data_IF_332416220296
#
_entry.id   IF_332416220296
#
_cell.length_a   1.000
_cell.length_b   1.000
_cell.length_c   1.000
_cell.angle_alpha   90.00
_cell.angle_beta   90.00
_cell.angle_gamma   90.00
#
_symmetry.space_group_name_H-M   'P 1'
#
loop_
_entity.id
_entity.type
_entity.pdbx_description
1 polymer ?
#
# COMPACT_ATOMS: atom_id res chain seq x y z
N UNK A 1 34.92 -18.49 85.89
CA UNK A 1 35.89 -19.44 85.29
C UNK A 1 35.23 -20.38 84.32
N UNK A 2 34.63 -20.62 83.57
CA UNK A 2 34.19 -21.34 82.75
C UNK A 2 34.33 -23.09 82.10
N UNK A 3 34.64 -23.50 82.03
CA UNK A 3 34.96 -25.07 81.60
C UNK A 3 34.52 -25.49 80.30
N UNK A 4 35.23 -25.15 79.35
CA UNK A 4 34.94 -25.76 77.89
C UNK A 4 34.64 -27.03 77.64
N UNK A 5 33.42 -28.19 77.62
CA UNK A 5 32.94 -29.46 77.49
C UNK A 5 33.79 -29.28 75.66
N UNK A 6 34.33 -30.05 75.37
CA UNK A 6 34.68 -30.73 74.01
C UNK A 6 33.76 -31.76 73.87
N UNK A 7 32.68 -31.67 72.85
CA UNK A 7 31.95 -32.89 72.99
C UNK A 7 32.76 -33.55 71.02
N UNK A 8 33.55 -34.53 71.20
CA UNK A 8 33.90 -35.49 70.59
C UNK A 8 32.55 -35.98 69.87
N UNK A 9 32.51 -35.72 68.38
CA UNK A 9 31.20 -36.79 67.77
C UNK A 9 31.96 -37.81 66.77
N UNK A 10 31.70 -39.18 66.79
CA UNK A 10 32.50 -40.61 66.45
C UNK A 10 31.66 -40.32 65.19
N UNK A 11 31.97 -40.95 63.95
CA UNK A 11 31.40 -41.11 62.95
C UNK A 11 31.18 -42.55 62.25
N UNK A 12 30.07 -42.92 62.19
CA UNK A 12 29.61 -44.42 61.89
C UNK A 12 29.74 -44.75 60.61
N UNK A 13 30.64 -44.79 59.99
CA UNK A 13 30.34 -45.87 58.91
C UNK A 13 29.38 -46.63 58.81
N UNK A 14 28.21 -46.45 58.24
CA UNK A 14 27.16 -46.79 57.09
C UNK A 14 27.77 -47.12 55.96
N UNK A 15 28.10 -48.62 55.64
CA UNK A 15 28.62 -50.02 54.70
C UNK A 15 26.99 -49.57 54.24
N UNK A 16 26.56 -49.05 53.07
CA UNK A 16 25.56 -49.20 52.17
C UNK A 16 25.87 -50.42 50.91
N UNK A 17 25.04 -51.47 51.07
CA UNK A 17 25.57 -52.72 49.91
C UNK A 17 25.01 -52.20 48.78
N UNK A 18 25.84 -52.64 48.01
CA UNK A 18 25.68 -51.77 46.14
C UNK A 18 24.42 -52.74 45.61
N UNK A 19 23.29 -52.28 45.20
CA UNK A 19 22.44 -52.97 44.71
C UNK A 19 22.88 -52.92 42.95
N UNK A 20 23.12 -53.58 42.53
CA UNK A 20 23.75 -54.15 41.12
C UNK A 20 22.37 -53.96 40.49
N UNK A 21 22.09 -52.72 39.94
CA UNK A 21 20.68 -52.42 39.04
C UNK A 21 21.23 -52.91 37.21
N UNK A 22 20.37 -54.16 37.08
CA UNK A 22 20.50 -54.69 35.64
C UNK A 22 20.47 -53.67 34.40
N UNK A 23 21.48 -52.69 33.92
CA UNK A 23 21.10 -52.18 32.76
C UNK A 23 21.02 -52.47 31.51
N UNK A 24 19.33 -52.22 31.65
CA UNK A 24 19.15 -52.46 29.81
C UNK A 24 19.33 -51.52 28.93
N UNK A 25 20.28 -52.24 28.67
CA UNK A 25 21.04 -51.15 26.93
C UNK A 25 19.69 -50.43 26.38
N UNK A 26 19.28 -49.80 26.41
CA UNK A 26 18.95 -49.17 25.57
C UNK A 26 19.73 -49.00 24.19
N UNK A 27 19.32 -48.77 23.06
CA UNK A 27 19.97 -49.00 21.76
C UNK A 27 20.00 -47.33 21.55
N UNK A 28 20.85 -46.44 21.84
CA UNK A 28 21.23 -44.91 21.75
C UNK A 28 20.55 -44.72 20.14
N UNK A 29 19.63 -44.59 19.64
CA UNK A 29 18.91 -43.43 19.08
C UNK A 29 20.09 -42.73 18.78
N UNK A 30 20.49 -42.34 17.12
CA UNK A 30 21.23 -40.97 16.62
C UNK A 30 20.63 -39.55 17.25
N UNK A 31 20.49 -39.13 18.44
CA UNK A 31 20.13 -37.86 19.26
C UNK A 31 20.87 -36.82 17.99
N UNK A 32 19.97 -36.58 16.82
CA UNK A 32 20.73 -35.33 15.91
C UNK A 32 20.64 -34.56 17.15
N UNK A 33 21.88 -34.03 17.78
CA UNK A 33 22.19 -32.65 18.40
C UNK A 33 22.02 -31.68 17.27
N UNK A 34 20.80 -31.02 16.99
CA UNK A 34 21.15 -29.55 16.26
C UNK A 34 21.66 -28.69 17.01
N UNK A 35 23.36 -28.91 17.04
CA UNK A 35 23.29 -27.61 18.00
C UNK A 35 23.65 -26.53 17.09
N UNK A 36 22.57 -25.39 17.48
CA UNK A 36 22.92 -24.53 17.39
C UNK A 36 23.96 -23.34 17.60
N UNK A 37 24.97 -23.47 16.71
CA UNK A 37 26.36 -22.89 16.77
C UNK A 37 26.14 -21.44 17.03
N UNK A 38 25.63 -20.43 17.43
CA UNK A 38 25.51 -18.88 17.93
C UNK A 38 24.40 -19.08 17.95
N UNK A 39 23.54 -19.84 19.68
CA UNK A 39 22.36 -19.74 20.22
C UNK A 39 21.87 -18.23 20.37
N UNK A 40 22.68 -16.93 20.35
CA UNK A 40 22.90 -15.58 21.00
C UNK A 40 22.26 -15.18 19.54
N UNK A 41 23.02 -15.44 18.34
CA UNK A 41 22.65 -14.70 17.28
C UNK A 41 21.35 -15.10 16.86
N UNK A 42 20.87 -16.47 17.05
CA UNK A 42 19.55 -17.34 16.79
C UNK A 42 18.60 -16.15 17.48
N UNK A 43 18.40 -15.84 18.63
CA UNK A 43 17.68 -15.23 19.42
C UNK A 43 17.92 -13.83 19.02
N UNK A 44 18.93 -13.33 19.26
CA UNK A 44 19.12 -11.89 18.12
C UNK A 44 17.60 -11.74 16.77
N UNK A 45 18.53 -12.64 15.89
CA UNK A 45 17.41 -12.74 14.93
C UNK A 45 15.73 -13.10 14.95
N UNK A 46 15.41 -13.53 15.67
CA UNK A 46 14.11 -14.09 16.38
C UNK A 46 13.50 -12.78 16.14
N UNK A 47 14.41 -12.36 17.43
CA UNK A 47 13.47 -10.94 18.30
C UNK A 47 13.64 -10.01 17.10
N UNK A 48 14.65 -9.75 16.60
CA UNK A 48 14.42 -8.67 15.25
C UNK A 48 13.53 -8.62 14.59
N UNK A 49 13.32 -10.28 13.83
CA UNK A 49 11.82 -10.15 12.86
C UNK A 49 10.76 -10.39 13.53
N UNK A 50 10.73 -10.40 14.99
CA UNK A 50 9.34 -10.14 15.62
C UNK A 50 9.45 -8.73 16.14
N UNK A 51 9.99 -8.05 16.38
CA UNK A 51 10.30 -6.45 16.26
C UNK A 51 9.70 -6.02 14.90
N UNK A 52 9.92 -6.28 13.80
CA UNK A 52 10.02 -6.19 12.78
C UNK A 52 8.40 -6.16 12.60
N UNK A 53 7.66 -7.62 12.49
CA UNK A 53 6.32 -8.10 12.69
C UNK A 53 5.67 -6.89 13.55
N UNK A 54 5.97 -6.71 14.28
CA UNK A 54 5.09 -5.61 15.54
C UNK A 54 4.97 -4.40 14.99
N UNK A 55 5.98 -3.82 14.46
CA UNK A 55 5.71 -2.62 13.91
C UNK A 55 5.02 -2.61 12.22
N UNK A 56 5.19 -3.91 11.70
CA UNK A 56 4.31 -3.82 10.50
C UNK A 56 2.66 -4.04 10.92
N UNK A 57 2.57 -4.59 12.18
CA UNK A 57 1.12 -4.62 12.01
C UNK A 57 0.83 -3.29 12.66
N UNK A 58 1.27 -2.76 13.57
CA UNK A 58 1.47 -1.29 14.40
C UNK A 58 1.02 -0.60 12.88
N UNK A 59 1.60 -0.52 11.65
CA UNK A 59 1.74 0.38 10.73
C UNK A 59 0.31 -0.10 9.90
N UNK A 60 -0.01 -1.39 9.67
CA UNK A 60 -1.00 -1.54 9.04
C UNK A 60 -2.55 -1.55 9.98
N UNK A 61 -2.79 -1.42 11.51
CA UNK A 61 -3.86 -0.67 11.81
C UNK A 61 -3.71 0.90 11.63
N UNK A 62 -3.10 1.40 11.13
CA UNK A 62 -2.86 3.16 10.53
C UNK A 62 -3.54 2.99 9.95
N UNK A 63 -2.58 1.99 8.37
CA UNK A 63 -3.07 2.38 7.28
C UNK A 63 -4.63 1.82 7.11
N UNK A 64 -4.98 0.53 7.74
CA UNK A 64 -6.51 0.55 7.63
C UNK A 64 -7.53 1.47 8.10
N UNK A 65 -7.21 2.34 9.27
CA UNK A 65 -7.92 3.45 9.56
C UNK A 65 -7.71 4.94 8.09
N UNK A 66 -6.77 4.98 7.66
CA UNK A 66 -7.01 5.62 6.21
C UNK A 66 -7.78 5.15 5.59
N UNK A 67 -7.69 3.84 5.01
CA UNK A 67 -8.62 3.10 3.45
C UNK A 67 -9.57 2.77 4.40
N UNK A 68 -10.07 3.17 5.93
CA UNK A 68 -11.83 3.12 6.04
C UNK A 68 -12.14 4.22 6.03
N UNK A 69 -11.61 6.06 5.90
CA UNK A 69 -11.38 6.99 5.85
C UNK A 69 -11.69 7.16 4.60
N UNK A 70 -10.85 7.10 3.40
CA UNK A 70 -10.56 6.98 1.80
C UNK A 70 -12.29 6.38 1.90
N UNK A 71 -12.57 5.19 2.13
CA UNK A 71 -13.85 4.58 1.45
C UNK A 71 -14.95 5.41 2.20
N UNK A 72 -15.18 6.30 3.31
CA UNK A 72 -16.35 6.60 3.97
C UNK A 72 -16.36 8.34 3.18
N UNK A 73 -15.32 8.65 2.34
CA UNK A 73 -15.14 10.16 2.53
C UNK A 73 -15.51 9.55 0.46
N UNK A 74 -15.34 8.67 0.02
CA UNK A 74 -15.35 8.39 -0.95
C UNK A 74 -17.35 8.07 -1.64
N UNK A 75 -17.06 7.67 -0.52
CA UNK A 75 -18.61 6.94 -0.45
C UNK A 75 -19.54 8.34 -0.06
N UNK A 76 -19.34 8.88 0.79
CA UNK A 76 -19.63 10.82 0.90
C UNK A 76 -20.10 11.53 -0.35
N UNK A 77 -18.49 11.50 -1.34
CA UNK A 77 -18.82 11.93 -2.57
C UNK A 77 -19.88 11.42 -3.44
N UNK A 78 -19.44 10.17 -3.76
CA UNK A 78 -20.59 9.65 -4.21
C UNK A 78 -22.21 9.73 -4.07
N UNK A 79 -22.26 9.77 -2.56
CA UNK A 79 -24.14 10.23 -2.42
C UNK A 79 -23.97 11.89 -2.75
N UNK A 80 -22.90 12.63 -2.52
CA UNK A 80 -23.04 14.24 -3.08
C UNK A 80 -23.21 14.21 -4.53
N UNK A 81 -22.31 13.69 -5.60
CA UNK A 81 -22.55 13.08 -6.55
C UNK A 81 -24.09 13.04 -6.98
N UNK A 82 -24.75 11.79 -6.48
CA UNK A 82 -25.99 11.48 -6.92
C UNK A 82 -27.05 12.62 -6.53
N UNK A 83 -26.87 13.12 -5.46
CA UNK A 83 -27.87 14.31 -5.29
C UNK A 83 -27.96 15.23 -6.21
N UNK A 84 -26.89 15.89 -6.75
CA UNK A 84 -26.25 16.73 -7.53
C UNK A 84 -27.19 16.37 -8.81
N UNK A 85 -27.02 15.35 -8.92
CA UNK A 85 -27.74 14.96 -10.67
C UNK A 85 -29.07 14.57 -10.04
N UNK A 86 -29.62 13.90 -9.24
CA UNK A 86 -31.20 14.55 -8.54
C UNK A 86 -31.36 15.68 -8.77
N UNK A 87 -30.75 16.67 -8.25
CA UNK A 87 -31.36 18.22 -8.93
C UNK A 87 -30.89 18.40 -9.77
N UNK A 88 -30.54 18.54 -10.01
CA UNK A 88 -29.91 18.92 -11.80
C UNK A 88 -31.15 18.32 -13.26
N UNK A 89 -30.95 16.68 -12.36
CA UNK A 89 -32.19 16.32 -13.53
C UNK A 89 -33.70 16.34 -13.27
N UNK A 90 -33.86 16.05 -11.81
CA UNK A 90 -35.33 16.41 -11.06
C UNK A 90 -35.89 17.95 -11.64
N UNK A 91 -34.89 19.24 -10.57
CA UNK A 91 -35.44 20.20 -10.34
C UNK A 91 -35.03 21.00 -11.95
N UNK A 92 -34.07 21.34 -11.92
CA UNK A 92 -33.26 22.44 -12.93
C UNK A 92 -33.81 21.87 -13.85
N UNK A 93 -33.79 21.08 -14.70
CA UNK A 93 -33.72 20.09 -15.64
C UNK A 93 -35.62 20.14 -16.21
N UNK A 94 -36.53 20.36 -15.13
CA UNK A 94 -38.00 20.14 -15.58
C UNK A 94 -38.17 21.73 -15.49
N UNK A 95 -37.58 22.70 -14.48
CA UNK A 95 -37.92 23.83 -14.71
C UNK A 95 -37.53 24.46 -15.67
N UNK A 96 -36.69 23.79 -16.19
CA UNK A 96 -35.99 24.51 -17.90
C UNK A 96 -37.28 24.08 -19.12
N UNK A 97 -37.60 25.31 -19.67
CA UNK A 97 -38.24 24.56 -20.83
C UNK A 97 -38.00 23.29 -21.81
N UNK A 98 -38.34 22.31 -21.93
CA UNK A 98 -37.77 21.50 -23.07
C UNK A 98 -37.75 21.37 -23.92
N UNK A 99 -38.20 22.70 -24.52
CA UNK A 99 -37.84 23.14 -25.94
C UNK A 99 -36.47 23.40 -26.28
N UNK A 100 -36.27 23.06 -26.96
CA UNK A 100 -34.81 23.36 -28.02
C UNK A 100 -34.95 25.09 -28.11
N UNK A 101 -34.32 25.38 -27.38
CA UNK A 101 -33.83 27.06 -26.95
C UNK A 101 -33.51 27.05 -28.26
N UNK A 102 -33.40 27.84 -28.88
CA UNK A 102 -32.60 28.49 -30.60
C UNK A 102 -31.78 29.40 -29.56
N UNK A 103 -30.51 28.90 -30.12
CA UNK A 103 -29.40 29.67 -29.35
C UNK A 103 -29.69 31.11 -29.92
N UNK A 104 -30.10 32.22 -28.66
CA UNK A 104 -30.21 33.49 -28.90
C UNK A 104 -28.69 34.01 -29.52
N UNK A 105 -27.92 33.98 -30.71
CA UNK A 105 -26.77 34.63 -31.09
C UNK A 105 -25.80 33.37 -30.98
N UNK A 106 -25.69 32.65 -32.53
CA UNK A 106 -24.98 33.46 -33.47
C UNK A 106 -25.54 32.86 -34.50
N UNK A 107 -26.29 33.76 -35.38
CA UNK A 107 -26.31 32.83 -36.91
C UNK A 107 -25.64 32.08 -36.94
N UNK A 108 -25.03 31.07 -37.42
CA UNK A 108 -23.91 30.47 -38.37
C UNK A 108 -24.30 30.92 -39.62
N UNK A 109 -23.43 31.81 -40.03
CA UNK A 109 -23.42 32.68 -41.48
C UNK A 109 -23.41 31.74 -42.60
N UNK A 110 -24.14 31.31 -43.18
CA UNK A 110 -24.37 30.66 -44.30
C UNK A 110 -22.50 30.71 -44.60
N UNK A 111 -22.10 29.52 -44.61
CA UNK A 111 -20.90 29.61 -45.44
C UNK A 111 -20.47 29.49 -46.83
N UNK A 112 -20.25 30.72 -47.42
CA UNK A 112 -20.72 31.23 -48.36
C UNK A 112 -19.29 30.41 -48.99
N UNK A 113 -19.26 29.18 -50.44
CA UNK A 113 -18.24 29.13 -50.78
C UNK A 113 -17.71 29.93 -51.60
N UNK A 114 -16.35 30.42 -51.13
CA UNK A 114 -16.23 31.87 -52.66
C UNK A 114 -14.98 31.25 -53.12
N UNK A 115 -14.38 30.53 -54.08
CA UNK A 115 -12.99 29.78 -54.56
C UNK A 115 -12.79 31.88 -54.81
N UNK A 116 -11.66 32.26 -54.51
CA UNK A 116 -10.69 32.77 -55.72
C UNK A 116 -9.43 33.03 -55.25
N UNK A 117 -8.78 32.62 -56.70
CA UNK A 117 -7.53 33.16 -56.95
C UNK A 117 -7.03 34.48 -57.35
N UNK A 118 -5.67 34.83 -56.73
CA UNK A 118 -4.68 35.71 -57.40
C UNK A 118 -4.82 37.24 -56.52
N UNK A 119 -4.18 37.81 -56.02
CA UNK A 119 -2.55 37.97 -55.99
C UNK A 119 -1.42 38.42 -55.48
N UNK A 120 -0.83 37.87 -54.60
CA UNK A 120 0.66 38.51 -53.83
C UNK A 120 1.35 39.78 -53.73
N UNK A 121 2.16 40.44 -52.94
CA UNK A 121 3.05 39.91 -52.05
C UNK A 121 2.87 40.39 -50.36
N UNK A 122 4.14 40.49 -50.04
CA UNK A 122 5.27 40.18 -49.30
C UNK A 122 4.63 41.24 -47.31
N UNK A 123 5.05 40.10 -46.21
CA UNK A 123 6.00 40.28 -45.16
C UNK A 123 5.27 40.99 -44.05
N UNK A 124 5.38 40.84 -42.86
CA UNK A 124 5.72 41.49 -41.42
C UNK A 124 4.10 41.74 -41.04
N UNK A 125 3.46 41.05 -39.59
CA UNK A 125 4.69 40.90 -38.34
C UNK A 125 3.72 39.58 -37.49
N UNK A 126 4.01 39.51 -36.28
CA UNK A 126 4.37 38.33 -35.63
C UNK A 126 2.47 38.39 -34.78
N UNK A 127 2.42 37.27 -33.75
CA UNK A 127 1.56 36.61 -33.64
C UNK A 127 0.22 36.54 -32.36
N UNK A 128 -0.88 35.78 -32.48
CA UNK A 128 -1.08 35.48 -31.24
C UNK A 128 -2.48 33.79 -31.41
N UNK A 129 -1.88 32.61 -31.26
CA UNK A 129 -3.21 32.14 -30.56
C UNK A 129 -4.48 31.36 -30.71
N UNK A 130 -4.59 30.52 -31.71
CA UNK A 130 -5.62 29.83 -31.91
C UNK A 130 -5.65 28.85 -30.31
N UNK A 131 -6.71 28.85 -29.73
CA UNK A 131 -7.00 27.55 -28.46
C UNK A 131 -8.16 26.56 -29.27
N UNK A 132 -8.07 25.72 -30.09
CA UNK A 132 -8.68 24.42 -30.32
C UNK A 132 -8.73 23.63 -28.53
N UNK A 133 -9.90 23.09 -28.54
CA UNK A 133 -9.65 22.38 -27.64
C UNK A 133 -9.17 20.90 -27.45
N UNK A 134 -7.69 21.09 -27.19
CA UNK A 134 -6.78 20.29 -27.43
C UNK A 134 -6.65 19.66 -25.99
N UNK A 135 -7.18 18.34 -26.12
CA UNK A 135 -6.77 17.27 -24.53
C UNK A 135 -5.52 17.69 -24.61
N UNK A 136 -4.97 18.47 -23.41
CA UNK A 136 -3.72 18.12 -22.99
C UNK A 136 -4.42 16.96 -21.69
N UNK A 137 -3.41 15.92 -22.36
CA UNK A 137 -2.57 14.99 -22.03
C UNK A 137 -1.84 15.69 -21.36
N UNK A 138 -1.72 15.80 -20.11
CA UNK A 138 -0.65 16.21 -19.64
C UNK A 138 0.33 15.76 -20.05
N UNK A 139 1.73 15.62 -19.75
CA UNK A 139 2.90 15.46 -19.74
C UNK A 139 2.82 14.22 -18.75
N UNK A 140 2.41 14.51 -17.21
CA UNK A 140 2.38 13.34 -16.62
C UNK A 140 1.65 12.48 -17.13
N UNK A 141 0.11 12.76 -17.83
CA UNK A 141 -0.62 11.38 -18.10
C UNK A 141 -0.21 10.72 -19.22
N UNK A 142 1.14 11.08 -20.15
CA UNK A 142 1.52 10.21 -20.73
C UNK A 142 2.79 9.50 -20.19
N UNK A 143 3.37 10.09 -19.23
CA UNK A 143 4.28 9.60 -18.47
C UNK A 143 3.83 8.44 -17.73
N UNK A 144 2.63 8.88 -17.03
CA UNK A 144 1.87 7.82 -16.00
C UNK A 144 1.31 6.56 -17.10
N UNK A 145 0.96 6.44 -18.66
CA UNK A 145 0.78 5.75 -19.69
C UNK A 145 2.03 4.67 -19.76
N UNK A 146 3.31 5.55 -19.54
CA UNK A 146 4.38 4.89 -20.24
C UNK A 146 4.81 3.88 -18.80
N UNK A 147 5.16 4.48 -17.92
CA UNK A 147 4.98 3.89 -16.69
C UNK A 147 3.84 2.88 -16.64
N UNK A 148 2.97 2.67 -16.60
CA UNK A 148 2.27 1.31 -16.74
C UNK A 148 2.26 0.56 -17.43
N UNK A 149 2.98 0.76 -18.57
CA UNK A 149 3.34 -0.06 -19.71
C UNK A 149 4.64 -0.99 -19.48
N UNK A 150 5.75 0.01 -18.89
CA UNK A 150 6.70 -0.93 -18.67
C UNK A 150 6.48 -1.58 -17.41
N UNK A 151 5.78 -1.41 -16.32
CA UNK A 151 4.92 -2.37 -15.16
C UNK A 151 4.53 -3.57 -15.83
N UNK A 152 3.57 -3.16 -16.76
CA UNK A 152 3.40 -4.38 -17.66
C UNK A 152 4.15 -5.13 -18.35
N UNK A 153 5.28 -4.86 -18.77
CA UNK A 153 6.46 -5.83 -19.45
C UNK A 153 7.41 -6.29 -18.17
N UNK A 154 7.58 -5.47 -16.95
CA UNK A 154 8.46 -6.24 -16.36
C UNK A 154 7.36 -7.58 -15.39
N UNK A 155 6.70 -7.61 -15.50
CA UNK A 155 5.70 -8.03 -14.85
C UNK A 155 5.54 -9.46 -15.52
N UNK A 156 5.69 -9.45 -16.75
CA UNK A 156 5.95 -10.76 -17.62
C UNK A 156 7.06 -11.03 -17.91
N UNK A 157 8.14 -10.39 -17.40
CA UNK A 157 9.76 -10.88 -17.43
C UNK A 157 10.19 -11.72 -16.07
N UNK A 158 8.92 -11.61 -15.48
CA UNK A 158 9.50 -12.59 -14.08
C UNK A 158 7.99 -13.24 -13.69
#
# INVERSE_FOLDING_TARGET
MAKKKVVRKTSTKRTKKAVKRKTVSREKEPEYMVQVNDPKNARKNILESLREVIIFMQSYEKFKKIQEEKVATFNQLKTSITEINRLVEGQLKSHFPKGKLKALGIKPEPVKKVQVEAPVPEMAEEPQLEVPVKKTTSELDELEAQLKDIEGQLRSMN
#
